data_IF_257440808662
#
_entry.id   IF_257440808662
#
_cell.length_a   1.000
_cell.length_b   1.000
_cell.length_c   1.000
_cell.angle_alpha   90.00
_cell.angle_beta   90.00
_cell.angle_gamma   90.00
#
_symmetry.space_group_name_H-M   'P 1'
#
loop_
_entity.id
_entity.type
_entity.pdbx_description
1 polymer ?
#
# COMPACT_ATOMS: atom_id res chain seq x y z
N UNK A 1 0.76 16.82 14.95
CA UNK A 1 1.31 16.45 13.45
C UNK A 1 0.31 15.69 12.92
N UNK A 2 0.22 16.48 11.70
CA UNK A 2 -0.95 15.92 10.90
C UNK A 2 -0.65 14.81 9.94
N UNK A 3 -0.92 13.91 10.13
CA UNK A 3 -0.28 12.62 9.13
C UNK A 3 -0.34 12.81 7.40
N UNK A 4 0.19 13.40 6.49
CA UNK A 4 -0.57 13.21 5.17
C UNK A 4 -1.30 12.33 4.41
N UNK A 5 -2.01 12.42 4.18
CA UNK A 5 -2.37 11.15 2.80
C UNK A 5 -1.29 10.43 2.17
N UNK A 6 -0.42 10.76 1.87
CA UNK A 6 0.34 9.87 1.63
C UNK A 6 1.07 8.90 2.32
N UNK A 7 1.83 9.75 3.75
CA UNK A 7 1.80 8.67 4.94
C UNK A 7 1.05 8.17 5.42
N UNK A 8 -0.92 8.28 5.67
CA UNK A 8 -1.86 7.06 5.60
C UNK A 8 -1.84 5.70 4.76
N UNK A 9 -1.64 6.12 2.90
CA UNK A 9 -1.79 5.03 2.54
C UNK A 9 -0.61 4.34 2.32
N UNK A 10 0.50 4.96 2.71
CA UNK A 10 1.76 4.11 2.63
C UNK A 10 1.51 3.31 4.08
N UNK A 11 0.81 3.81 5.33
CA UNK A 11 1.07 2.69 6.50
C UNK A 11 -0.07 1.74 5.73
N UNK A 12 -1.37 1.99 5.49
CA UNK A 12 -2.21 1.06 5.09
C UNK A 12 -1.80 -0.19 4.26
N UNK A 13 -1.32 0.33 3.45
CA UNK A 13 -0.47 -0.81 2.08
C UNK A 13 0.46 -1.49 2.45
N UNK A 14 1.47 -1.25 3.06
CA UNK A 14 2.85 -1.71 3.81
C UNK A 14 1.57 -2.67 4.63
N UNK A 15 1.01 -2.14 5.73
CA UNK A 15 0.58 -3.45 6.61
C UNK A 15 -0.26 -4.55 6.35
N UNK A 16 -0.71 -3.97 4.97
CA UNK A 16 -2.06 -5.13 4.31
C UNK A 16 -0.65 -6.02 3.97
N UNK A 17 0.25 -5.93 3.36
CA UNK A 17 1.26 -6.46 2.19
C UNK A 17 1.95 -7.61 3.57
N UNK A 18 2.45 -6.70 4.67
CA UNK A 18 3.42 -7.89 5.48
C UNK A 18 2.51 -8.43 6.23
N UNK A 19 0.69 -8.86 6.21
CA UNK A 19 -0.02 -9.76 6.68
C UNK A 19 -0.33 -10.62 5.92
N UNK A 20 0.19 -10.60 4.70
CA UNK A 20 0.73 -11.92 3.50
C UNK A 20 1.71 -12.85 3.45
N UNK A 21 1.12 -13.81 3.01
CA UNK A 21 2.35 -15.13 3.47
C UNK A 21 3.27 -14.31 2.56
N UNK A 22 4.73 -14.77 3.19
CA UNK A 22 6.14 -14.45 2.63
C UNK A 22 5.89 -15.44 1.37
N UNK A 23 6.52 -14.68 0.21
CA UNK A 23 6.98 -15.39 -0.91
C UNK A 23 5.81 -14.90 -1.98
N UNK A 24 4.72 -14.67 -1.36
CA UNK A 24 3.23 -14.42 -2.42
C UNK A 24 3.40 -13.20 -3.08
N UNK A 25 2.95 -13.06 -4.44
CA UNK A 25 3.03 -11.68 -5.27
C UNK A 25 1.78 -11.91 -4.99
N UNK A 26 1.41 -9.77 -4.61
CA UNK A 26 0.37 -9.58 -4.38
C UNK A 26 -0.03 -8.39 -5.59
N UNK A 27 -1.12 -8.56 -6.13
CA UNK A 27 -1.80 -6.98 -7.70
C UNK A 27 -1.80 -6.30 -6.60
N UNK A 28 -0.81 -4.90 -7.59
CA UNK A 28 -1.37 -3.88 -6.33
C UNK A 28 -2.80 -3.05 -6.14
N UNK A 29 -3.29 -3.97 -7.80
CA UNK A 29 -4.86 -3.10 -7.61
C UNK A 29 -5.69 -4.01 -6.64
N UNK A 30 -5.01 -5.26 -6.40
CA UNK A 30 -5.86 -6.02 -5.04
C UNK A 30 -5.62 -5.14 -3.79
N UNK A 31 -4.65 -5.09 -3.72
CA UNK A 31 -4.39 -3.93 -2.07
C UNK A 31 -4.90 -2.64 -2.15
N UNK A 32 -4.66 -2.19 -3.28
CA UNK A 32 -5.24 -0.81 -3.62
C UNK A 32 -7.20 -1.15 -3.06
N UNK A 33 -7.36 -2.20 -3.81
CA UNK A 33 -8.77 -2.24 -3.51
C UNK A 33 -9.49 -2.75 -1.87
N UNK A 34 -8.35 -3.53 -1.22
CA UNK A 34 -8.58 -4.00 0.36
C UNK A 34 -8.22 -2.88 1.20
N UNK A 35 -7.49 -1.94 0.76
CA UNK A 35 -6.69 -0.96 1.72
C UNK A 35 -7.89 0.47 1.72
N UNK A 36 -8.48 0.14 0.49
CA UNK A 36 -9.23 1.89 -0.10
C UNK A 36 -8.47 2.86 -0.50
N UNK A 37 -7.20 2.64 -1.16
CA UNK A 37 -6.59 3.92 -1.50
C UNK A 37 -6.47 3.74 -3.32
N UNK A 38 -6.73 4.80 -3.72
CA UNK A 38 -6.53 4.79 -5.09
C UNK A 38 -4.96 4.25 -5.66
N UNK A 39 -5.18 3.34 -6.95
CA UNK A 39 -4.29 2.93 -7.33
C UNK A 39 -2.94 3.88 -7.68
N UNK A 40 -3.13 4.85 -8.12
CA UNK A 40 -1.90 5.53 -8.71
C UNK A 40 -1.14 6.20 -7.29
N UNK A 41 -2.23 6.59 -5.98
CA UNK A 41 -1.16 6.98 -5.09
C UNK A 41 -0.76 5.71 -4.43
N UNK A 42 -1.30 4.22 -4.45
CA UNK A 42 -0.35 3.07 -3.52
C UNK A 42 0.46 2.96 -5.02
N UNK A 43 0.46 3.22 -6.31
CA UNK A 43 1.49 2.94 -6.76
C UNK A 43 3.02 3.72 -6.33
N UNK A 44 2.61 4.81 -6.13
CA UNK A 44 3.61 6.06 -5.81
C UNK A 44 4.18 5.91 -4.16
N UNK A 45 3.28 4.66 -3.55
CA UNK A 45 4.25 4.27 -2.34
C UNK A 45 4.91 3.16 -2.80
N UNK A 46 4.48 2.49 -3.46
CA UNK A 46 5.63 1.41 -3.25
C UNK A 46 6.66 1.27 -4.48
N UNK A 47 6.73 2.55 -5.50
CA UNK A 47 7.83 2.89 -5.96
C UNK A 47 8.97 3.94 -5.81
N UNK A 48 8.28 3.92 -4.17
CA UNK A 48 9.32 4.26 -3.62
C UNK A 48 10.12 3.06 -2.35
N UNK A 49 9.69 2.57 -2.53
CA UNK A 49 9.91 1.28 -1.96
C UNK A 49 11.57 0.22 -2.36
N UNK A 50 10.70 0.10 -3.86
CA UNK A 50 11.77 -0.79 -4.49
C UNK A 50 13.17 0.18 -5.68
#
# INVERSE_FOLDING_TARGET
>A
MQLTRAADYAIRGILYLAQQPAGHLMPLETIAARVEVPVPFLAKVFQVLT
#
